data_IF_404417644324
#
_entry.id   IF_404417644324
#
_cell.length_a   1.000
_cell.length_b   1.000
_cell.length_c   1.000
_cell.angle_alpha   90.00
_cell.angle_beta   90.00
_cell.angle_gamma   90.00
#
_symmetry.space_group_name_H-M   'P 1'
#
loop_
_entity.id
_entity.type
_entity.pdbx_description
1 polymer ?
#
# COMPACT_ATOMS: atom_id res chain seq x y z
N UNK A 1 6.00 5.71 42.82
CA UNK A 1 6.38 4.44 42.90
C UNK A 1 6.04 3.62 41.77
N UNK A 2 6.80 3.04 40.93
CA UNK A 2 6.77 2.21 39.73
C UNK A 2 6.00 0.97 40.22
N UNK A 3 5.64 0.21 39.12
CA UNK A 3 5.95 -0.12 37.62
C UNK A 3 5.22 -1.17 36.94
N UNK A 4 4.81 -1.29 35.85
CA UNK A 4 4.56 -2.55 35.04
C UNK A 4 3.16 -2.56 34.54
N UNK A 5 3.24 -3.27 33.17
CA UNK A 5 3.70 -3.46 32.35
C UNK A 5 2.85 -4.47 31.47
N UNK A 6 2.89 -4.25 29.93
CA UNK A 6 1.41 -4.38 29.09
C UNK A 6 1.94 -3.17 27.61
N UNK A 7 2.49 -2.81 27.66
CA UNK A 7 2.97 -2.04 26.21
C UNK A 7 3.68 -3.24 25.51
N UNK A 8 3.48 -3.50 24.31
CA UNK A 8 4.56 -4.11 23.70
C UNK A 8 3.90 -5.24 22.85
N UNK A 9 2.59 -5.83 23.08
CA UNK A 9 2.10 -7.00 22.53
C UNK A 9 0.75 -6.96 21.23
N UNK A 10 0.21 -5.81 21.07
CA UNK A 10 -0.24 -5.42 20.38
C UNK A 10 -0.57 -4.70 18.69
N UNK A 11 0.63 -4.17 19.05
CA UNK A 11 0.91 -2.77 17.64
C UNK A 11 0.74 -3.90 16.72
N UNK A 12 -0.01 -3.53 15.86
CA UNK A 12 0.00 -3.38 14.08
C UNK A 12 -1.15 -4.85 13.62
N UNK A 13 -2.45 -4.78 14.43
CA UNK A 13 -3.59 -5.22 13.89
C UNK A 13 -4.11 -3.74 13.37
N UNK A 14 -3.72 -3.31 12.08
CA UNK A 14 -4.02 -1.91 11.70
C UNK A 14 -5.72 -2.21 11.52
N UNK A 15 -6.26 -1.06 12.82
CA UNK A 15 -7.67 -0.71 12.68
C UNK A 15 -7.86 0.22 11.02
N UNK A 16 -8.72 -0.79 10.61
CA UNK A 16 -8.74 0.22 9.40
C UNK A 16 -10.65 0.77 9.25
N UNK A 17 -10.07 1.61 10.75
CA UNK A 17 -11.65 2.26 11.37
C UNK A 17 -10.69 3.21 11.72
N UNK A 18 -10.97 4.23 10.80
CA UNK A 18 -10.70 5.95 11.67
C UNK A 18 -12.05 6.64 11.79
N UNK A 19 -11.50 7.62 12.55
CA UNK A 19 -12.82 8.98 12.64
C UNK A 19 -12.40 9.70 11.50
N UNK A 20 -13.96 10.01 11.10
CA UNK A 20 -13.94 10.36 9.48
C UNK A 20 -13.80 11.99 10.33
N UNK A 21 -13.91 12.11 11.48
CA UNK A 21 -14.12 13.44 12.23
C UNK A 21 -12.57 13.89 12.15
N UNK A 22 -11.42 12.92 12.48
CA UNK A 22 -9.79 13.33 12.65
C UNK A 22 -9.10 12.64 11.56
N UNK A 23 -9.82 12.19 10.09
CA UNK A 23 -9.02 12.66 9.26
C UNK A 23 -8.69 13.41 8.60
N UNK A 24 -7.27 13.89 8.44
CA UNK A 24 -7.03 15.23 7.86
C UNK A 24 -7.68 14.54 5.86
N UNK A 25 -8.18 16.27 5.95
CA UNK A 25 -9.01 16.42 5.06
C UNK A 25 -8.09 17.27 3.97
N UNK A 26 -6.57 15.90 3.37
CA UNK A 26 -6.06 16.09 2.45
C UNK A 26 -6.33 15.43 1.34
N UNK A 27 -6.76 16.46 0.64
CA UNK A 27 -7.61 16.53 -1.13
C UNK A 27 -6.16 15.74 -1.74
N UNK A 28 -5.87 14.21 -1.53
CA UNK A 28 -4.84 13.77 -2.77
C UNK A 28 -5.00 14.93 -3.67
N UNK A 29 -3.94 15.10 -4.41
CA UNK A 29 -4.19 15.43 -5.88
C UNK A 29 -4.51 14.50 -6.42
N UNK A 30 -5.27 14.78 -7.68
CA UNK A 30 -5.46 13.50 -8.43
C UNK A 30 -4.58 13.42 -9.42
N UNK A 31 -4.13 11.73 -10.03
CA UNK A 31 -3.04 11.67 -10.77
C UNK A 31 -3.34 12.08 -11.89
N UNK A 32 -2.87 13.51 -12.24
CA UNK A 32 -2.17 13.98 -13.50
C UNK A 32 -1.13 13.65 -14.12
N UNK A 33 -1.02 13.91 -15.05
CA UNK A 33 -0.02 13.83 -16.13
C UNK A 33 -0.59 12.24 -17.34
N UNK A 34 -1.75 11.66 -17.07
CA UNK A 34 -2.41 10.75 -17.93
C UNK A 34 -3.61 11.42 -19.05
N UNK A 35 -3.59 12.88 -18.61
CA UNK A 35 -5.12 13.25 -19.84
C UNK A 35 -4.82 12.89 -21.18
N UNK A 36 -3.83 12.47 -21.67
CA UNK A 36 -3.65 13.02 -23.03
C UNK A 36 -3.20 11.22 -23.25
N UNK A 37 -3.35 10.46 -22.53
CA UNK A 37 -3.28 8.58 -22.55
C UNK A 37 -4.40 8.47 -22.93
N UNK A 38 -4.34 7.44 -23.89
CA UNK A 38 -5.62 6.61 -24.35
C UNK A 38 -5.80 5.30 -23.44
N UNK A 39 -7.19 5.64 -23.77
CA UNK A 39 -7.95 4.93 -22.51
C UNK A 39 -7.51 2.80 -22.91
N UNK A 40 -7.05 2.43 -22.43
CA UNK A 40 -6.84 0.93 -22.62
C UNK A 40 -7.27 0.20 -22.00
N UNK A 41 -7.53 -1.58 -21.96
CA UNK A 41 -8.04 -2.10 -21.71
C UNK A 41 -7.59 -2.80 -20.31
N UNK A 42 -7.39 -3.34 -19.13
CA UNK A 42 -6.67 -3.88 -18.07
C UNK A 42 -5.74 -4.87 -18.88
N UNK A 43 -6.44 -5.60 -19.39
CA UNK A 43 -5.74 -6.39 -20.26
C UNK A 43 -4.56 -6.24 -21.16
N UNK A 44 -4.50 -4.76 -21.83
CA UNK A 44 -3.29 -4.14 -22.53
C UNK A 44 -2.02 -3.37 -21.48
N UNK A 45 -2.99 -2.90 -20.30
CA UNK A 45 -2.05 -2.03 -19.67
C UNK A 45 -1.27 -2.90 -18.58
N UNK A 46 -1.38 -4.01 -18.56
CA UNK A 46 -0.65 -5.26 -17.40
C UNK A 46 0.37 -5.85 -18.44
N UNK A 47 -0.02 -6.01 -20.08
CA UNK A 47 1.30 -6.65 -20.66
C UNK A 47 2.79 -6.01 -20.64
N UNK A 48 2.87 -4.44 -20.30
CA UNK A 48 3.98 -4.21 -20.05
C UNK A 48 4.52 -4.84 -19.35
N UNK A 49 4.09 -5.04 -17.57
CA UNK A 49 4.39 -5.43 -16.26
C UNK A 49 4.95 -7.28 -16.35
N UNK A 50 4.71 -7.82 -17.80
CA UNK A 50 5.11 -9.22 -17.54
C UNK A 50 6.57 -10.04 -17.17
N UNK A 51 7.22 -8.97 -18.05
CA UNK A 51 8.75 -8.95 -17.66
C UNK A 51 9.56 -8.74 -16.01
N UNK A 52 8.71 -7.42 -15.15
CA UNK A 52 9.22 -7.34 -14.21
C UNK A 52 8.54 -8.70 -13.08
N UNK A 53 7.46 -9.11 -13.51
CA UNK A 53 6.92 -10.25 -12.43
C UNK A 53 7.83 -11.17 -11.85
N UNK A 54 8.86 -11.57 -12.38
CA UNK A 54 10.22 -12.45 -11.55
C UNK A 54 10.82 -11.87 -10.90
N UNK A 55 11.00 -10.83 -11.14
CA UNK A 55 11.90 -10.15 -10.05
C UNK A 55 10.92 -9.28 -8.77
N UNK A 56 9.82 -9.17 -8.93
CA UNK A 56 8.58 -8.62 -7.93
C UNK A 56 8.53 -10.29 -7.09
N UNK A 57 8.37 -11.21 -7.73
CA UNK A 57 8.30 -12.54 -6.78
C UNK A 57 9.42 -12.83 -6.09
N UNK A 58 10.72 -12.82 -6.82
CA UNK A 58 11.84 -12.93 -5.57
C UNK A 58 11.84 -11.83 -4.48
N UNK A 59 11.71 -10.89 -4.54
CA UNK A 59 11.85 -10.10 -3.61
C UNK A 59 10.71 -10.20 -2.77
N UNK A 60 9.51 -10.47 -3.58
CA UNK A 60 8.41 -11.08 -1.95
C UNK A 60 9.07 -11.56 -1.02
N UNK A 61 9.37 -13.16 -1.85
CA UNK A 61 10.10 -14.21 -1.63
C UNK A 61 11.08 -14.34 -0.18
N UNK A 62 11.75 -13.10 -0.28
CA UNK A 62 12.80 -12.95 0.34
C UNK A 62 12.50 -11.94 1.80
N UNK A 63 11.60 -10.96 1.13
CA UNK A 63 10.94 -10.13 2.34
C UNK A 63 10.03 -10.97 2.94
N UNK A 64 9.72 -12.06 2.99
CA UNK A 64 8.49 -12.58 3.47
C UNK A 64 9.21 -13.80 4.28
N UNK A 65 10.79 -13.88 4.21
CA UNK A 65 11.29 -15.31 5.10
C UNK A 65 12.00 -14.36 5.73
N UNK A 66 12.34 -13.33 6.13
CA UNK A 66 12.95 -12.30 7.04
C UNK A 66 11.81 -12.38 7.92
#
# INVERSE_FOLDING_TARGET
MATGGGQEATAQRFLRITDIDQEPLEFIAPIGGYEEMPLVSLEEAVKPLVPILPAVQSHASVAKRR
#
